data_IF_829509761105
#
_entry.id   IF_829509761105
#
_cell.length_a   1.000
_cell.length_b   1.000
_cell.length_c   1.000
_cell.angle_alpha   90.00
_cell.angle_beta   90.00
_cell.angle_gamma   90.00
#
_symmetry.space_group_name_H-M   'P 1'
#
loop_
_entity.id
_entity.type
_entity.pdbx_description
1 polymer ?
2 non-polymer ?
3 water ?
#
# COMPACT_ATOMS: atom_id res chain seq x y z
N UNK A 1 -8.13 -25.53 12.75
CA UNK A 1 -8.96 -25.54 11.58
C UNK A 1 -8.70 -24.32 10.69
N UNK A 2 -7.46 -24.10 10.26
CA UNK A 2 -7.21 -23.11 9.20
C UNK A 2 -7.86 -23.59 7.91
N UNK A 3 -8.27 -22.74 6.97
CA UNK A 3 -8.80 -23.18 5.69
C UNK A 3 -7.77 -23.92 4.85
N UNK A 4 -8.22 -24.76 3.93
CA UNK A 4 -7.30 -25.49 3.08
C UNK A 4 -6.64 -24.57 2.05
N UNK A 5 -7.46 -23.68 1.51
CA UNK A 5 -7.00 -22.68 0.56
C UNK A 5 -7.29 -21.33 1.19
N UNK A 6 -6.37 -20.38 1.17
CA UNK A 6 -6.58 -19.03 1.67
C UNK A 6 -6.54 -18.16 0.41
N UNK A 7 -7.57 -17.39 0.11
CA UNK A 7 -7.63 -16.47 -1.03
C UNK A 7 -7.13 -15.13 -0.53
N UNK A 8 -6.09 -14.55 -1.13
CA UNK A 8 -5.47 -13.30 -0.69
C UNK A 8 -5.75 -12.26 -1.74
N UNK A 9 -6.39 -11.12 -1.43
CA UNK A 9 -6.64 -10.10 -2.43
C UNK A 9 -5.50 -9.13 -2.35
N UNK A 10 -5.12 -8.57 -3.50
CA UNK A 10 -4.08 -7.55 -3.59
C UNK A 10 -4.48 -6.65 -4.77
N UNK A 11 -4.05 -5.40 -4.90
CA UNK A 11 -4.54 -4.57 -5.98
C UNK A 11 -3.74 -4.67 -7.28
N UNK A 12 -2.55 -5.23 -7.20
CA UNK A 12 -1.57 -5.44 -8.27
C UNK A 12 -1.10 -4.19 -8.98
N UNK A 13 -1.42 -2.99 -8.51
CA UNK A 13 -0.94 -1.75 -9.09
C UNK A 13 -0.14 -0.91 -8.07
N UNK A 14 0.79 -1.49 -7.34
CA UNK A 14 1.47 -0.74 -6.30
C UNK A 14 2.88 -1.31 -6.15
N UNK A 15 3.62 -1.24 -7.25
CA UNK A 15 5.01 -1.68 -7.32
C UNK A 15 5.86 -0.86 -6.32
N UNK A 16 6.87 -1.38 -5.63
CA UNK A 16 7.41 -2.73 -5.78
C UNK A 16 6.71 -3.73 -4.89
N UNK A 17 5.59 -3.37 -4.26
CA UNK A 17 5.01 -4.29 -3.31
C UNK A 17 4.09 -5.26 -4.01
N UNK A 18 3.31 -4.82 -4.97
CA UNK A 18 2.40 -5.75 -5.62
C UNK A 18 2.19 -5.29 -7.04
N UNK A 19 2.53 -6.08 -8.05
CA UNK A 19 2.23 -5.75 -9.42
C UNK A 19 2.21 -7.05 -10.23
N UNK A 20 2.10 -6.94 -11.55
CA UNK A 20 2.10 -8.09 -12.46
C UNK A 20 3.32 -8.01 -13.35
N UNK A 21 4.08 -9.09 -13.59
CA UNK A 21 5.10 -8.92 -14.60
C UNK A 21 4.46 -8.94 -16.01
N UNK A 22 5.32 -9.14 -17.02
CA UNK A 22 4.95 -9.17 -18.43
C UNK A 22 4.09 -10.35 -18.84
N UNK A 23 4.24 -11.49 -18.17
CA UNK A 23 3.37 -12.63 -18.45
C UNK A 23 2.09 -12.57 -17.64
N UNK A 24 1.92 -11.55 -16.77
CA UNK A 24 0.75 -11.44 -15.91
C UNK A 24 0.87 -12.11 -14.56
N UNK A 25 2.06 -12.60 -14.27
CA UNK A 25 2.36 -13.19 -12.97
C UNK A 25 2.40 -12.14 -11.85
N UNK A 26 1.93 -12.45 -10.64
CA UNK A 26 1.90 -11.52 -9.52
C UNK A 26 3.29 -11.46 -8.95
N UNK A 27 3.87 -10.29 -8.82
CA UNK A 27 5.22 -10.13 -8.30
C UNK A 27 5.27 -8.98 -7.30
N UNK A 28 6.26 -8.99 -6.40
CA UNK A 28 6.48 -7.89 -5.47
C UNK A 28 6.77 -8.40 -4.05
N UNK A 29 7.24 -7.48 -3.20
CA UNK A 29 7.56 -7.83 -1.83
C UNK A 29 6.38 -8.39 -1.06
N UNK A 30 5.16 -7.89 -1.28
CA UNK A 30 3.98 -8.40 -0.58
C UNK A 30 3.64 -9.83 -0.96
N UNK A 31 3.88 -10.13 -2.24
CA UNK A 31 3.66 -11.47 -2.83
C UNK A 31 4.65 -12.46 -2.23
N UNK A 32 5.92 -12.04 -2.15
CA UNK A 32 6.95 -12.83 -1.51
C UNK A 32 6.66 -13.14 -0.05
N UNK A 33 6.34 -12.13 0.72
CA UNK A 33 6.01 -12.30 2.12
C UNK A 33 4.81 -13.20 2.22
N UNK A 34 3.74 -13.00 1.44
CA UNK A 34 2.53 -13.80 1.52
C UNK A 34 2.79 -15.27 1.18
N UNK A 35 3.59 -15.57 0.16
CA UNK A 35 3.87 -16.96 -0.19
C UNK A 35 4.79 -17.62 0.82
N UNK A 36 5.78 -16.91 1.33
CA UNK A 36 6.64 -17.41 2.39
C UNK A 36 5.82 -17.74 3.63
N UNK A 37 4.89 -16.87 4.03
CA UNK A 37 4.09 -17.13 5.21
C UNK A 37 3.14 -18.27 4.95
N UNK A 38 2.53 -18.35 3.78
CA UNK A 38 1.66 -19.49 3.46
C UNK A 38 2.33 -20.85 3.58
N UNK A 39 3.54 -20.89 3.06
CA UNK A 39 4.42 -22.06 3.11
C UNK A 39 4.64 -22.47 4.55
N UNK A 40 4.99 -21.48 5.41
CA UNK A 40 5.18 -21.76 6.83
C UNK A 40 3.91 -22.16 7.55
N UNK A 41 2.75 -21.63 7.12
CA UNK A 41 1.44 -22.03 7.65
C UNK A 41 1.00 -23.40 7.14
N UNK A 42 1.62 -23.99 6.11
CA UNK A 42 1.22 -25.24 5.49
C UNK A 42 -0.19 -25.16 4.92
N UNK A 43 -0.50 -24.06 4.23
CA UNK A 43 -1.80 -23.87 3.58
C UNK A 43 -1.57 -23.54 2.12
N UNK A 44 -2.60 -23.72 1.28
CA UNK A 44 -2.50 -23.28 -0.09
C UNK A 44 -3.06 -21.87 -0.13
N UNK A 45 -2.45 -21.03 -0.94
CA UNK A 45 -2.88 -19.64 -1.09
C UNK A 45 -3.11 -19.25 -2.55
N UNK A 46 -4.23 -18.61 -2.87
CA UNK A 46 -4.45 -18.14 -4.22
C UNK A 46 -4.44 -16.62 -4.16
N UNK A 47 -3.88 -15.90 -5.13
CA UNK A 47 -3.90 -14.47 -5.15
C UNK A 47 -5.02 -14.02 -6.11
N UNK A 48 -5.80 -13.03 -5.70
CA UNK A 48 -6.95 -12.55 -6.44
C UNK A 48 -6.65 -11.07 -6.71
N UNK A 49 -6.58 -10.53 -7.91
CA UNK A 49 -6.37 -9.10 -8.10
C UNK A 49 -7.69 -8.35 -7.91
N UNK A 50 -7.67 -7.15 -7.33
CA UNK A 50 -8.92 -6.40 -7.16
C UNK A 50 -8.53 -4.95 -7.12
N UNK A 51 -9.47 -4.06 -7.42
CA UNK A 51 -9.24 -2.64 -7.16
C UNK A 51 -9.04 -2.51 -5.66
N UNK A 52 -8.25 -1.55 -5.21
CA UNK A 52 -7.91 -1.42 -3.81
C UNK A 52 -9.13 -1.13 -2.98
N UNK A 53 -10.05 -0.26 -3.40
CA UNK A 53 -11.20 -0.01 -2.55
C UNK A 53 -12.23 -1.14 -2.47
N UNK A 54 -12.12 -2.19 -3.28
CA UNK A 54 -13.07 -3.27 -3.14
C UNK A 54 -12.50 -4.33 -2.21
N UNK A 55 -11.26 -4.19 -1.74
CA UNK A 55 -10.63 -5.26 -0.98
C UNK A 55 -11.29 -5.47 0.38
N UNK A 56 -11.50 -4.43 1.20
CA UNK A 56 -12.10 -4.68 2.52
C UNK A 56 -13.55 -5.09 2.33
N UNK A 57 -14.36 -4.53 1.44
CA UNK A 57 -15.64 -5.10 1.07
C UNK A 57 -15.64 -6.57 0.71
N UNK A 58 -14.70 -7.03 -0.12
CA UNK A 58 -14.60 -8.42 -0.51
C UNK A 58 -14.22 -9.32 0.63
N UNK A 59 -13.38 -8.85 1.54
CA UNK A 59 -13.01 -9.56 2.75
C UNK A 59 -14.23 -9.84 3.64
N UNK A 60 -15.02 -8.82 3.98
CA UNK A 60 -16.24 -8.98 4.76
C UNK A 60 -17.31 -9.81 4.03
N UNK A 61 -17.36 -9.79 2.71
CA UNK A 61 -18.33 -10.59 1.96
C UNK A 61 -17.78 -11.99 1.73
N UNK A 62 -16.61 -12.35 2.29
CA UNK A 62 -15.97 -13.65 2.17
C UNK A 62 -15.61 -14.10 0.78
N UNK A 63 -15.37 -13.14 -0.10
CA UNK A 63 -14.88 -13.44 -1.45
C UNK A 63 -13.40 -13.72 -1.31
N UNK A 64 -12.73 -13.06 -0.35
CA UNK A 64 -11.33 -13.36 -0.09
C UNK A 64 -11.24 -13.58 1.43
N UNK A 65 -10.10 -14.11 1.85
CA UNK A 65 -9.84 -14.41 3.25
C UNK A 65 -8.77 -13.57 3.92
N UNK A 66 -7.94 -12.93 3.09
CA UNK A 66 -6.87 -12.09 3.59
C UNK A 66 -6.58 -11.00 2.58
N UNK A 67 -6.03 -9.88 3.03
CA UNK A 67 -5.64 -8.78 2.17
C UNK A 67 -4.15 -8.58 2.39
N UNK A 68 -3.31 -8.69 1.36
CA UNK A 68 -1.94 -8.24 1.52
C UNK A 68 -1.75 -7.29 0.35
N UNK A 69 -1.86 -5.99 0.65
CA UNK A 69 -1.85 -4.99 -0.37
C UNK A 69 -1.39 -3.65 0.21
N UNK A 70 -0.29 -3.66 1.01
CA UNK A 70 0.27 -2.49 1.73
C UNK A 70 -0.87 -1.80 2.51
N UNK A 71 -1.68 -2.61 3.17
CA UNK A 71 -2.85 -2.13 3.91
C UNK A 71 -2.41 -1.54 5.28
N UNK A 72 -2.52 -0.22 5.43
CA UNK A 72 -2.08 0.46 6.63
C UNK A 72 -2.98 0.10 7.79
N UNK A 73 -2.36 -0.26 8.93
CA UNK A 73 -3.07 -0.57 10.17
C UNK A 73 -3.48 0.77 10.79
N UNK A 74 -4.76 1.14 10.71
CA UNK A 74 -5.24 2.40 11.19
C UNK A 74 -6.30 2.07 12.21
N UNK A 75 -6.59 3.07 13.02
CA UNK A 75 -7.60 2.96 14.06
C UNK A 75 -8.98 2.70 13.44
N UNK A 76 -9.28 3.46 12.40
CA UNK A 76 -10.51 3.35 11.66
C UNK A 76 -10.67 1.98 11.02
N UNK A 77 -9.66 1.41 10.32
CA UNK A 77 -9.86 0.08 9.75
C UNK A 77 -10.01 -0.97 10.83
N UNK A 78 -9.36 -0.81 11.99
CA UNK A 78 -9.45 -1.74 13.11
C UNK A 78 -10.87 -1.84 13.65
N UNK A 79 -11.76 -0.88 13.43
CA UNK A 79 -13.13 -1.03 13.86
C UNK A 79 -13.88 -2.04 13.00
N UNK A 80 -13.44 -2.32 11.78
CA UNK A 80 -14.11 -3.26 10.89
C UNK A 80 -13.36 -4.60 10.77
N UNK A 81 -12.04 -4.61 10.68
CA UNK A 81 -11.27 -5.84 10.42
C UNK A 81 -10.17 -5.94 11.43
N UNK A 82 -9.48 -7.06 11.35
CA UNK A 82 -8.36 -7.37 12.21
C UNK A 82 -7.11 -7.32 11.35
N UNK A 83 -5.95 -7.21 11.97
CA UNK A 83 -4.72 -7.17 11.22
C UNK A 83 -3.76 -8.08 11.90
N UNK A 84 -2.78 -8.54 11.14
CA UNK A 84 -1.67 -9.26 11.70
C UNK A 84 -0.75 -8.15 12.28
N UNK A 85 0.41 -8.55 12.81
CA UNK A 85 1.44 -7.64 13.24
C UNK A 85 2.00 -7.03 11.96
N UNK A 86 2.85 -6.06 12.20
CA UNK A 86 3.34 -5.18 11.17
C UNK A 86 4.19 -5.95 10.16
N UNK A 87 3.90 -5.79 8.86
CA UNK A 87 4.76 -6.34 7.83
C UNK A 87 5.87 -5.38 7.50
N UNK A 88 5.62 -4.09 7.27
CA UNK A 88 6.69 -3.10 7.10
C UNK A 88 5.99 -1.78 7.36
N UNK A 89 6.79 -0.74 7.43
CA UNK A 89 6.31 0.58 7.70
C UNK A 89 5.91 1.26 6.39
N UNK A 90 5.11 2.31 6.46
CA UNK A 90 4.73 3.09 5.30
C UNK A 90 4.33 4.53 5.59
N UNK A 91 5.20 5.49 5.29
CA UNK A 91 4.85 6.91 5.32
C UNK A 91 4.34 7.36 3.97
N UNK A 92 3.58 8.45 3.91
CA UNK A 92 3.06 9.04 2.68
C UNK A 92 3.93 10.22 2.29
N UNK A 93 4.04 10.58 1.00
CA UNK A 93 4.83 11.71 0.57
C UNK A 93 4.31 12.15 -0.79
N UNK A 94 4.36 13.45 -1.03
CA UNK A 94 3.88 14.00 -2.28
C UNK A 94 4.95 13.92 -3.39
N UNK A 95 4.53 13.78 -4.65
CA UNK A 95 5.47 13.85 -5.75
C UNK A 95 4.93 14.86 -6.72
N UNK A 96 5.83 15.52 -7.41
CA UNK A 96 5.44 16.52 -8.40
C UNK A 96 6.65 16.68 -9.33
N UNK A 97 6.55 17.57 -10.32
CA UNK A 97 7.63 17.82 -11.27
C UNK A 97 8.87 18.34 -10.58
N UNK A 98 10.03 17.85 -11.03
CA UNK A 98 11.29 18.31 -10.50
C UNK A 98 11.33 19.82 -10.56
N UNK A 99 11.76 20.37 -9.43
CA UNK A 99 11.81 21.82 -9.32
C UNK A 99 10.44 22.44 -9.20
N UNK A 100 9.47 21.65 -8.74
CA UNK A 100 8.15 22.18 -8.46
C UNK A 100 8.31 22.97 -7.16
N UNK A 101 7.66 24.13 -7.04
CA UNK A 101 7.53 24.87 -5.78
C UNK A 101 6.62 24.16 -4.73
N UNK A 102 5.83 23.15 -5.15
CA UNK A 102 4.84 22.47 -4.33
C UNK A 102 5.37 21.88 -3.03
N UNK A 103 4.56 22.13 -2.00
CA UNK A 103 4.72 21.61 -0.65
C UNK A 103 3.43 20.92 -0.26
N UNK A 104 3.38 19.91 0.61
CA UNK A 104 2.12 19.43 1.14
C UNK A 104 1.38 20.45 2.00
N UNK A 105 0.97 21.64 1.57
CA UNK A 105 0.27 22.56 2.45
C UNK A 105 -0.90 23.10 1.68
N UNK A 106 -1.97 23.55 2.33
CA UNK A 106 -3.13 24.04 1.63
C UNK A 106 -2.78 25.22 0.76
N UNK A 107 -1.98 26.04 1.35
CA UNK A 107 -1.53 27.26 0.76
C UNK A 107 -0.90 27.00 -0.60
N UNK A 108 -0.06 25.98 -0.69
CA UNK A 108 0.63 25.62 -1.93
C UNK A 108 -0.27 24.85 -2.90
N UNK A 109 -1.26 24.11 -2.40
CA UNK A 109 -2.08 23.26 -3.22
C UNK A 109 -3.43 23.82 -3.62
N UNK A 110 -3.78 25.03 -3.17
CA UNK A 110 -5.09 25.59 -3.49
C UNK A 110 -5.22 25.69 -5.01
N UNK A 111 -6.29 25.14 -5.61
CA UNK A 111 -6.39 25.15 -7.07
C UNK A 111 -5.39 24.23 -7.83
N UNK A 112 -4.63 23.33 -7.19
CA UNK A 112 -3.80 22.38 -7.92
C UNK A 112 -4.62 21.13 -8.12
N UNK A 113 -4.12 20.14 -8.86
CA UNK A 113 -4.83 18.88 -9.11
C UNK A 113 -3.95 17.83 -8.46
N UNK A 114 -4.50 17.11 -7.49
CA UNK A 114 -3.78 16.16 -6.69
C UNK A 114 -4.50 14.83 -6.84
N UNK A 115 -3.76 13.78 -7.21
CA UNK A 115 -4.33 12.45 -7.38
C UNK A 115 -4.08 11.60 -6.14
N UNK A 116 -5.06 10.77 -5.80
CA UNK A 116 -4.96 9.91 -4.63
C UNK A 116 -5.66 8.64 -5.02
N UNK A 117 -5.25 7.53 -4.46
CA UNK A 117 -5.94 6.30 -4.74
C UNK A 117 -7.26 6.27 -3.97
N UNK A 118 -8.39 6.05 -4.63
CA UNK A 118 -9.64 5.84 -3.98
C UNK A 118 -9.57 4.65 -3.04
N UNK A 119 -10.03 4.96 -1.84
CA UNK A 119 -10.13 4.00 -0.74
C UNK A 119 -8.89 3.98 0.13
N UNK A 120 -7.88 4.80 -0.15
CA UNK A 120 -6.65 4.71 0.61
C UNK A 120 -6.72 5.64 1.81
N UNK A 121 -5.64 5.59 2.60
CA UNK A 121 -5.53 6.53 3.70
C UNK A 121 -5.22 7.92 3.17
N UNK A 122 -4.55 7.99 2.00
CA UNK A 122 -4.22 9.26 1.37
C UNK A 122 -5.47 9.94 0.88
N UNK A 123 -6.45 9.19 0.39
CA UNK A 123 -7.71 9.78 -0.05
C UNK A 123 -8.45 10.39 1.14
N UNK A 124 -8.59 9.67 2.26
CA UNK A 124 -9.23 10.17 3.46
C UNK A 124 -8.59 11.45 3.95
N UNK A 125 -7.27 11.46 4.07
CA UNK A 125 -6.51 12.62 4.46
C UNK A 125 -6.70 13.84 3.55
N UNK A 126 -6.48 13.67 2.22
CA UNK A 126 -6.61 14.72 1.24
C UNK A 126 -8.06 15.18 1.18
N UNK A 127 -9.06 14.32 1.25
CA UNK A 127 -10.45 14.77 1.20
C UNK A 127 -10.82 15.66 2.37
N UNK A 128 -10.36 15.31 3.57
CA UNK A 128 -10.62 16.11 4.74
C UNK A 128 -9.85 17.38 4.72
N UNK A 129 -8.54 17.31 4.54
CA UNK A 129 -7.73 18.46 4.70
C UNK A 129 -7.65 19.35 3.49
N UNK A 130 -7.68 18.82 2.26
CA UNK A 130 -7.42 19.62 1.07
C UNK A 130 -8.65 19.81 0.18
N UNK A 131 -9.44 18.77 -0.09
CA UNK A 131 -10.63 18.88 -0.90
C UNK A 131 -11.69 19.87 -0.36
N UNK A 132 -11.96 19.83 0.95
CA UNK A 132 -12.94 20.73 1.56
C UNK A 132 -12.53 22.19 1.39
N UNK A 133 -11.24 22.50 1.36
CA UNK A 133 -10.82 23.86 1.28
C UNK A 133 -10.51 24.21 -0.15
N UNK A 134 -10.99 23.44 -1.16
CA UNK A 134 -10.85 23.83 -2.55
C UNK A 134 -9.60 23.34 -3.29
N UNK A 135 -8.87 22.35 -2.79
CA UNK A 135 -7.80 21.78 -3.61
C UNK A 135 -8.55 20.79 -4.51
N UNK A 136 -8.24 20.72 -5.80
CA UNK A 136 -8.95 19.75 -6.62
C UNK A 136 -8.32 18.39 -6.41
N UNK A 137 -8.90 17.59 -5.50
CA UNK A 137 -8.37 16.27 -5.22
C UNK A 137 -9.14 15.29 -6.12
N UNK A 138 -8.44 14.47 -6.91
CA UNK A 138 -9.06 13.52 -7.82
C UNK A 138 -8.75 12.11 -7.35
N UNK A 139 -9.77 11.30 -7.14
CA UNK A 139 -9.56 9.93 -6.67
C UNK A 139 -9.54 8.99 -7.88
N UNK A 140 -8.58 8.06 -7.85
CA UNK A 140 -8.36 7.13 -8.95
C UNK A 140 -8.57 5.71 -8.52
N UNK A 141 -9.02 4.89 -9.46
CA UNK A 141 -9.24 3.48 -9.25
C UNK A 141 -7.97 2.71 -8.93
N UNK A 142 -6.81 3.07 -9.49
CA UNK A 142 -5.60 2.36 -9.17
C UNK A 142 -4.45 3.35 -9.27
N UNK A 143 -3.32 3.07 -8.65
CA UNK A 143 -2.18 3.98 -8.62
C UNK A 143 -1.47 4.13 -9.96
N UNK A 144 -1.58 3.20 -10.89
CA UNK A 144 -0.87 3.32 -12.14
C UNK A 144 -1.43 4.45 -12.95
N UNK A 145 -2.76 4.55 -12.99
CA UNK A 145 -3.49 5.66 -13.63
C UNK A 145 -3.02 7.03 -13.13
N UNK A 146 -2.72 7.16 -11.85
CA UNK A 146 -2.22 8.40 -11.26
C UNK A 146 -0.88 8.75 -11.89
N UNK A 147 0.06 7.81 -11.97
CA UNK A 147 1.36 8.12 -12.55
C UNK A 147 1.26 8.58 -13.99
N UNK A 148 0.39 7.94 -14.79
CA UNK A 148 0.13 8.29 -16.18
C UNK A 148 -0.43 9.67 -16.29
N UNK A 149 -1.41 10.04 -15.46
CA UNK A 149 -1.99 11.38 -15.52
C UNK A 149 -1.06 12.48 -15.08
N UNK A 150 -0.19 12.08 -14.18
CA UNK A 150 0.87 12.93 -13.76
C UNK A 150 1.84 13.19 -14.91
N UNK A 151 2.38 12.19 -15.58
CA UNK A 151 3.32 12.43 -16.66
C UNK A 151 2.64 13.12 -17.85
N UNK A 152 1.32 12.88 -17.94
CA UNK A 152 0.48 13.52 -18.92
C UNK A 152 0.27 14.97 -18.53
N UNK A 153 0.55 15.41 -17.31
CA UNK A 153 0.31 16.77 -16.93
C UNK A 153 -1.15 17.03 -16.64
N UNK A 154 -1.98 16.01 -16.47
CA UNK A 154 -3.36 16.23 -16.00
C UNK A 154 -3.39 16.48 -14.50
N UNK A 155 -2.40 15.96 -13.77
CA UNK A 155 -2.25 16.17 -12.33
C UNK A 155 -1.00 16.96 -12.08
N UNK A 156 -1.03 17.77 -11.03
CA UNK A 156 0.10 18.56 -10.57
C UNK A 156 0.90 17.80 -9.52
N UNK A 157 0.26 16.91 -8.76
CA UNK A 157 0.94 16.17 -7.71
C UNK A 157 0.11 14.94 -7.40
N UNK A 158 0.69 14.00 -6.65
CA UNK A 158 0.01 12.80 -6.26
C UNK A 158 0.46 12.47 -4.86
N UNK A 159 -0.38 11.88 -4.03
CA UNK A 159 -0.02 11.53 -2.67
C UNK A 159 -0.20 10.02 -2.54
N UNK A 160 0.81 9.31 -2.07
CA UNK A 160 0.81 7.85 -1.96
C UNK A 160 1.91 7.48 -0.98
N UNK A 161 2.04 6.17 -0.75
CA UNK A 161 3.10 5.68 0.12
C UNK A 161 4.43 6.00 -0.53
N UNK A 162 5.31 6.58 0.25
CA UNK A 162 6.62 7.04 -0.15
C UNK A 162 7.48 5.98 -0.87
N UNK A 163 7.62 4.75 -0.36
CA UNK A 163 8.44 3.72 -1.00
C UNK A 163 7.80 3.28 -2.31
N UNK A 164 6.47 3.15 -2.44
CA UNK A 164 5.81 2.86 -3.71
C UNK A 164 6.17 3.95 -4.72
N UNK A 165 6.09 5.25 -4.38
CA UNK A 165 6.42 6.31 -5.31
C UNK A 165 7.90 6.29 -5.69
N UNK A 166 8.77 6.09 -4.70
CA UNK A 166 10.19 6.08 -4.98
C UNK A 166 10.61 4.90 -5.88
N UNK A 167 10.36 3.65 -5.46
CA UNK A 167 10.79 2.51 -6.24
C UNK A 167 9.85 2.22 -7.39
N UNK A 168 8.56 2.52 -7.33
CA UNK A 168 7.66 2.17 -8.40
C UNK A 168 7.55 3.23 -9.47
N UNK A 169 8.04 4.44 -9.25
CA UNK A 169 7.90 5.46 -10.25
C UNK A 169 9.13 6.36 -10.41
N UNK A 170 9.64 7.01 -9.36
CA UNK A 170 10.72 7.97 -9.45
C UNK A 170 12.02 7.37 -9.96
N UNK A 171 12.35 6.15 -9.51
CA UNK A 171 13.51 5.42 -10.01
C UNK A 171 13.19 4.68 -11.32
N UNK A 172 12.02 4.79 -11.95
CA UNK A 172 11.71 4.14 -13.22
C UNK A 172 11.90 5.15 -14.34
N UNK A 173 12.06 4.78 -15.61
CA UNK A 173 12.30 5.74 -16.71
C UNK A 173 11.27 6.85 -16.76
N UNK A 174 10.01 6.45 -16.54
CA UNK A 174 8.92 7.42 -16.54
C UNK A 174 8.94 8.48 -15.45
N UNK A 175 9.65 8.26 -14.34
CA UNK A 175 9.63 9.19 -13.24
C UNK A 175 10.85 10.08 -13.21
N UNK A 176 11.75 9.93 -14.18
CA UNK A 176 12.97 10.74 -14.37
C UNK A 176 12.81 12.26 -14.20
N UNK A 177 11.69 12.85 -14.60
CA UNK A 177 11.50 14.28 -14.51
C UNK A 177 10.64 14.61 -13.30
N UNK A 178 10.52 13.75 -12.31
CA UNK A 178 9.65 14.02 -11.15
C UNK A 178 10.44 13.83 -9.88
N UNK A 179 9.98 14.39 -8.78
CA UNK A 179 10.68 14.20 -7.53
C UNK A 179 9.70 14.33 -6.34
N UNK A 180 10.16 14.02 -5.11
CA UNK A 180 9.35 14.23 -3.93
C UNK A 180 9.23 15.71 -3.74
N UNK A 181 8.06 16.11 -3.30
CA UNK A 181 7.73 17.50 -3.17
C UNK A 181 7.43 17.68 -1.69
N UNK A 182 8.43 18.18 -0.94
CA UNK A 182 8.32 18.43 0.49
C UNK A 182 8.63 17.15 1.27
N UNK A 183 8.55 17.14 2.61
CA UNK A 183 8.91 16.01 3.45
C UNK A 183 7.73 15.07 3.54
N UNK A 184 7.90 13.89 4.10
CA UNK A 184 6.80 12.98 4.33
C UNK A 184 5.70 13.67 5.12
N UNK A 185 4.44 13.37 4.82
CA UNK A 185 3.30 13.96 5.49
C UNK A 185 3.01 13.05 6.68
N UNK A 186 3.13 13.46 7.94
CA UNK A 186 2.87 12.52 9.02
C UNK A 186 1.57 12.90 9.72
N UNK A 187 0.65 11.97 9.89
CA UNK A 187 -0.53 12.22 10.65
C UNK A 187 -0.99 10.88 11.19
N UNK A 188 -0.78 10.67 12.50
CA UNK A 188 -1.10 9.44 13.23
C UNK A 188 -2.53 8.97 13.03
N UNK A 189 -3.45 9.94 13.13
CA UNK A 189 -4.87 9.72 12.90
C UNK A 189 -5.17 9.14 11.52
N UNK A 190 -4.46 9.54 10.45
CA UNK A 190 -4.80 9.07 9.11
C UNK A 190 -4.01 7.89 8.55
N UNK A 191 -2.71 7.87 8.78
CA UNK A 191 -1.86 6.89 8.12
C UNK A 191 -1.54 5.64 8.88
N UNK A 192 -2.03 5.51 10.12
CA UNK A 192 -1.86 4.31 10.93
C UNK A 192 -0.42 3.96 11.20
N UNK A 193 -0.12 2.69 11.50
CA UNK A 193 1.22 2.37 11.88
C UNK A 193 1.74 1.12 11.17
N UNK A 194 2.25 1.35 9.96
CA UNK A 194 2.76 0.26 9.19
C UNK A 194 1.57 -0.46 8.55
N UNK A 195 1.88 -1.52 7.80
CA UNK A 195 0.87 -2.24 7.06
C UNK A 195 0.84 -3.64 7.65
N UNK A 196 -0.24 -4.37 7.41
CA UNK A 196 -0.31 -5.74 7.85
C UNK A 196 -1.33 -6.47 7.02
N UNK A 197 -1.44 -7.76 7.25
CA UNK A 197 -2.44 -8.58 6.57
C UNK A 197 -3.82 -8.22 7.13
N UNK A 198 -4.81 -7.82 6.30
CA UNK A 198 -6.14 -7.50 6.78
C UNK A 198 -6.94 -8.77 6.86
N UNK A 199 -7.77 -9.00 7.87
CA UNK A 199 -8.46 -10.29 8.06
C UNK A 199 -9.81 -10.02 8.70
N UNK A 200 -10.74 -10.96 8.59
CA UNK A 200 -12.03 -10.81 9.25
C UNK A 200 -11.80 -10.89 10.77
N UNK A 201 -12.52 -10.12 11.58
CA UNK A 201 -12.34 -10.12 13.02
C UNK A 201 -12.49 -11.49 13.69
N UNK A 202 -13.45 -12.23 13.20
CA UNK A 202 -13.71 -13.54 13.74
C UNK A 202 -12.69 -14.58 13.30
N UNK A 203 -11.75 -14.32 12.38
CA UNK A 203 -10.81 -15.37 11.98
C UNK A 203 -9.54 -15.30 12.79
N UNK A 204 -9.74 -15.70 14.04
CA UNK A 204 -8.71 -15.61 15.05
C UNK A 204 -7.58 -16.59 14.83
N UNK A 205 -7.95 -17.82 14.44
CA UNK A 205 -6.99 -18.85 14.23
C UNK A 205 -6.05 -18.47 13.08
N UNK A 206 -6.61 -17.85 12.03
CA UNK A 206 -5.86 -17.44 10.85
C UNK A 206 -4.92 -16.29 11.22
N UNK A 207 -5.37 -15.29 11.99
CA UNK A 207 -4.48 -14.23 12.43
C UNK A 207 -3.32 -14.80 13.23
N UNK A 208 -3.55 -15.78 14.10
CA UNK A 208 -2.45 -16.31 14.86
C UNK A 208 -1.43 -17.07 14.02
N UNK A 209 -1.91 -17.74 12.97
CA UNK A 209 -1.03 -18.45 12.07
C UNK A 209 -0.15 -17.50 11.25
N UNK A 210 -0.74 -16.43 10.67
CA UNK A 210 0.07 -15.41 9.97
C UNK A 210 1.09 -14.77 10.91
N UNK A 211 0.70 -14.37 12.13
CA UNK A 211 1.64 -13.77 13.10
C UNK A 211 2.81 -14.65 13.48
N UNK A 212 2.53 -15.95 13.66
CA UNK A 212 3.53 -16.95 14.00
C UNK A 212 4.50 -17.11 12.83
N UNK A 213 4.00 -17.30 11.58
CA UNK A 213 4.86 -17.42 10.39
C UNK A 213 5.68 -16.16 10.19
N UNK A 214 5.11 -14.99 10.48
CA UNK A 214 5.83 -13.73 10.34
C UNK A 214 6.96 -13.68 11.38
N UNK A 215 6.73 -14.14 12.61
CA UNK A 215 7.77 -14.12 13.63
C UNK A 215 8.89 -15.02 13.22
N UNK A 216 8.54 -16.23 12.85
CA UNK A 216 9.49 -17.20 12.36
C UNK A 216 10.32 -16.70 11.16
N UNK A 217 9.77 -16.24 10.02
CA UNK A 217 10.62 -15.82 8.91
C UNK A 217 11.42 -14.58 9.29
N UNK A 218 11.03 -13.74 10.24
CA UNK A 218 11.87 -12.63 10.63
C UNK A 218 13.04 -13.17 11.46
N UNK A 219 12.80 -14.08 12.42
CA UNK A 219 13.88 -14.62 13.25
C UNK A 219 14.99 -15.34 12.50
N UNK A 220 14.69 -16.07 11.43
CA UNK A 220 15.71 -16.83 10.77
C UNK A 220 16.38 -16.08 9.62
N UNK A 221 16.24 -14.76 9.54
CA UNK A 221 16.91 -14.02 8.50
C UNK A 221 16.20 -14.03 7.16
N UNK A 222 15.11 -14.77 6.93
CA UNK A 222 14.44 -14.74 5.61
C UNK A 222 13.91 -13.34 5.27
N UNK A 223 13.23 -12.63 6.17
CA UNK A 223 12.71 -11.29 5.90
C UNK A 223 13.81 -10.43 5.31
N UNK A 224 14.99 -10.39 5.94
CA UNK A 224 16.07 -9.56 5.42
C UNK A 224 16.57 -10.07 4.08
N UNK A 225 16.61 -11.39 3.84
CA UNK A 225 17.02 -11.87 2.51
C UNK A 225 16.02 -11.39 1.46
N UNK A 226 14.74 -11.56 1.72
CA UNK A 226 13.69 -11.10 0.82
C UNK A 226 13.75 -9.61 0.63
N UNK A 227 13.92 -8.77 1.67
CA UNK A 227 13.85 -7.34 1.50
C UNK A 227 15.05 -6.81 0.77
N UNK A 228 16.25 -7.39 0.93
CA UNK A 228 17.42 -6.92 0.19
C UNK A 228 17.20 -7.11 -1.30
N UNK A 229 16.30 -7.97 -1.73
CA UNK A 229 15.94 -8.08 -3.13
C UNK A 229 15.28 -6.80 -3.66
N UNK A 230 14.71 -5.94 -2.80
CA UNK A 230 14.07 -4.72 -3.27
C UNK A 230 14.61 -3.43 -2.71
N UNK A 231 15.15 -3.45 -1.49
CA UNK A 231 15.36 -2.19 -0.80
C UNK A 231 16.77 -2.20 -0.25
N UNK A 232 17.36 -1.02 -0.15
CA UNK A 232 18.69 -0.93 0.41
C UNK A 232 18.55 -0.20 1.73
N UNK A 233 17.38 -0.20 2.35
CA UNK A 233 17.21 0.52 3.59
C UNK A 233 16.36 -0.36 4.45
N UNK A 234 16.14 0.02 5.70
CA UNK A 234 15.31 -0.76 6.61
C UNK A 234 13.84 -0.48 6.36
N UNK A 235 13.22 -1.33 5.56
CA UNK A 235 11.82 -1.14 5.18
C UNK A 235 10.86 -1.40 6.34
N UNK A 236 11.25 -2.29 7.28
CA UNK A 236 10.39 -2.66 8.40
C UNK A 236 10.15 -1.50 9.37
N UNK A 237 11.17 -0.69 9.61
CA UNK A 237 11.10 0.38 10.59
C UNK A 237 11.45 -0.23 11.95
N UNK A 238 10.89 0.44 12.97
CA UNK A 238 11.03 0.18 14.41
C UNK A 238 10.22 -1.03 14.81
X LIG B 1 -1.10 2.31 2.56
X LIG B 1 -2.11 2.99 1.80
X LIG B 1 -2.07 2.62 0.30
X LIG B 1 -1.92 1.13 -0.10
X LIG B 1 -2.54 0.88 -1.46
X LIG B 1 -2.33 -0.50 -1.91
X LIG B 1 -3.39 2.43 2.45
X LIG B 1 -3.35 1.49 3.26
X LIG B 1 -4.45 2.93 2.14
#
# INVERSE_FOLDING_TARGET
>A
ALPQTVRIGTDTTYAPFSSKDAKGEFIGFDIDLGNEMCKRMQVKCTWVASDFDALIPSLKAKKIDAIISSLSITDKRQQEIAFSDKLYAADSRLIAAKGSPIQPTLESLKGKHVGVLQGSTQEAYANDNWRTKGVDVVAYANQDLIYSDLTAGRLDAALQDEVAASEGFLKQPAGKEYAFAGPSVKDKKYFGDGTGVGLRKDDTELKAAFDKALTELRQDGTYDKMAKKYFDFNVYGD
>B hetero
1 ORN N CA CB CG CD NE C O OXT
#
